data_IF_191136251510
#
_entry.id   IF_191136251510
#
_cell.length_a   1.000
_cell.length_b   1.000
_cell.length_c   1.000
_cell.angle_alpha   90.00
_cell.angle_beta   90.00
_cell.angle_gamma   90.00
#
_symmetry.space_group_name_H-M   'P 1'
#
loop_
_entity.id
_entity.type
_entity.pdbx_description
1 polymer ?
#
# COMPACT_ATOMS: atom_id res chain seq x y z
N UNK A 1 -30.49 -38.01 20.75
CA UNK A 1 -29.93 -37.39 19.83
C UNK A 1 -30.77 -36.47 19.06
N UNK A 2 -31.73 -37.00 18.18
CA UNK A 2 -32.53 -36.71 16.87
C UNK A 2 -33.56 -35.21 17.90
N UNK A 3 -33.90 -35.29 19.20
CA UNK A 3 -34.67 -34.10 19.61
C UNK A 3 -33.97 -33.17 20.01
N UNK A 4 -32.73 -33.42 20.10
CA UNK A 4 -31.94 -32.07 20.55
C UNK A 4 -31.30 -31.32 19.96
N UNK A 5 -31.68 -31.84 18.27
CA UNK A 5 -31.46 -31.10 16.94
C UNK A 5 -32.64 -30.23 16.37
N UNK A 6 -33.32 -30.64 16.71
CA UNK A 6 -34.95 -30.63 16.49
C UNK A 6 -35.21 -28.84 17.23
N UNK A 7 -35.24 -28.79 18.07
CA UNK A 7 -35.29 -28.07 19.36
C UNK A 7 -33.97 -26.53 19.02
N UNK A 8 -32.91 -26.64 18.28
CA UNK A 8 -31.59 -26.49 18.35
C UNK A 8 -32.38 -25.38 16.33
N UNK A 9 -32.92 -26.35 16.01
CA UNK A 9 -33.56 -25.44 14.19
C UNK A 9 -34.66 -24.81 14.46
N UNK A 10 -36.04 -24.95 15.51
CA UNK A 10 -36.72 -24.49 15.65
C UNK A 10 -36.36 -23.16 16.44
N UNK A 11 -35.43 -23.08 17.45
CA UNK A 11 -35.27 -21.38 17.81
C UNK A 11 -34.21 -20.94 16.77
N UNK A 12 -33.21 -21.29 15.84
CA UNK A 12 -32.81 -20.63 14.76
C UNK A 12 -33.60 -19.72 14.26
N UNK A 13 -35.10 -20.51 13.28
CA UNK A 13 -35.96 -20.51 12.68
C UNK A 13 -36.37 -19.24 13.62
N UNK A 14 -36.85 -19.59 14.90
CA UNK A 14 -37.55 -18.53 15.90
C UNK A 14 -37.32 -16.98 15.67
N UNK A 15 -35.78 -16.96 16.40
CA UNK A 15 -35.28 -15.55 16.30
C UNK A 15 -34.98 -15.35 14.88
N UNK A 16 -34.50 -15.76 13.90
CA UNK A 16 -34.44 -15.34 12.33
C UNK A 16 -36.30 -14.61 12.40
N UNK A 17 -36.98 -14.99 12.57
CA UNK A 17 -38.28 -14.91 12.55
C UNK A 17 -38.81 -13.58 13.20
N UNK A 18 -38.33 -13.38 14.18
CA UNK A 18 -38.29 -12.55 15.72
C UNK A 18 -37.79 -11.17 14.76
N UNK A 19 -35.87 -11.59 14.44
CA UNK A 19 -35.37 -10.08 13.41
C UNK A 19 -36.40 -9.46 12.41
N UNK A 20 -37.07 -10.59 11.33
CA UNK A 20 -37.73 -9.97 10.71
C UNK A 20 -39.01 -9.68 10.63
N UNK A 21 -39.43 -9.35 11.96
CA UNK A 21 -41.00 -9.29 12.27
C UNK A 21 -40.54 -7.71 13.50
N UNK A 22 -40.12 -7.76 14.18
CA UNK A 22 -39.56 -6.27 15.02
C UNK A 22 -38.63 -5.14 14.25
N UNK A 23 -37.80 -5.61 12.97
CA UNK A 23 -37.24 -4.83 12.30
C UNK A 23 -38.08 -4.07 10.59
N UNK A 24 -39.30 -3.95 10.58
CA UNK A 24 -39.75 -3.63 9.23
C UNK A 24 -39.48 -2.49 8.66
N UNK A 25 -38.36 -2.15 9.00
CA UNK A 25 -37.75 -0.60 8.37
C UNK A 25 -36.05 -1.63 8.55
N UNK A 26 -35.51 -2.69 8.19
CA UNK A 26 -34.05 -2.20 7.55
C UNK A 26 -34.15 -2.34 6.10
N UNK A 27 -34.47 -0.54 5.99
CA UNK A 27 -34.19 -0.22 4.61
C UNK A 27 -32.37 -0.66 4.52
N UNK A 28 -32.15 -2.03 3.96
CA UNK A 28 -31.22 -2.10 3.03
C UNK A 28 -30.97 -1.13 1.88
N UNK A 29 -30.18 0.15 2.48
CA UNK A 29 -29.77 1.29 1.54
C UNK A 29 -29.30 0.49 0.69
N UNK A 30 -29.37 0.31 -0.76
CA UNK A 30 -29.33 0.42 -1.83
C UNK A 30 -27.77 1.15 -1.70
N UNK A 31 -26.70 0.20 -1.08
CA UNK A 31 -25.39 0.81 -1.78
C UNK A 31 -24.94 0.49 -3.15
N UNK A 32 -24.92 1.47 -3.82
CA UNK A 32 -25.05 1.48 -4.73
C UNK A 32 -23.33 1.60 -5.41
N UNK A 33 -23.44 -0.04 -5.96
CA UNK A 33 -21.92 -0.17 -6.36
C UNK A 33 -21.61 0.41 -7.40
N UNK A 34 -20.95 2.00 -6.93
CA UNK A 34 -20.22 2.59 -7.33
C UNK A 34 -19.52 2.07 -8.38
N UNK A 35 -19.43 1.76 -9.99
CA UNK A 35 -18.65 1.35 -10.76
C UNK A 35 -17.02 1.82 -10.35
N UNK A 36 -16.40 1.55 -9.70
CA UNK A 36 -14.65 1.87 -9.72
C UNK A 36 -14.42 1.51 -10.79
N UNK A 37 -13.90 2.09 -12.22
CA UNK A 37 -13.57 2.05 -12.98
C UNK A 37 -12.38 1.51 -12.72
N UNK A 38 -12.02 0.46 -13.00
CA UNK A 38 -10.64 -0.05 -13.01
C UNK A 38 -9.65 0.11 -13.90
N UNK A 39 -8.59 0.71 -14.10
CA UNK A 39 -7.73 1.56 -15.12
C UNK A 39 -7.70 0.68 -16.11
N UNK A 40 -7.75 1.31 -17.13
CA UNK A 40 -7.34 0.75 -18.64
C UNK A 40 -5.87 0.38 -18.12
N UNK A 41 -5.27 -1.42 -18.61
CA UNK A 41 -3.95 -1.50 -18.62
C UNK A 41 -3.49 -1.56 -19.47
N UNK A 42 -2.32 -1.39 -20.36
CA UNK A 42 -1.59 -1.41 -21.48
C UNK A 42 -0.44 -1.87 -21.31
N UNK A 43 0.40 -2.75 -22.10
CA UNK A 43 1.94 -3.29 -22.22
C UNK A 43 2.21 -2.41 -23.13
N UNK A 44 3.81 -1.57 -23.30
CA UNK A 44 4.50 -0.98 -24.51
C UNK A 44 5.38 -2.18 -24.77
N UNK A 45 5.68 -2.97 -23.80
CA UNK A 45 6.62 -4.38 -24.27
C UNK A 45 5.92 -5.47 -24.24
N UNK A 46 5.93 -6.26 -25.64
CA UNK A 46 5.34 -7.34 -25.59
C UNK A 46 5.50 -8.70 -24.30
N UNK A 47 6.20 -8.60 -23.53
CA UNK A 47 6.65 -9.48 -22.68
C UNK A 47 5.70 -9.74 -21.30
N UNK A 48 5.28 -8.03 -21.21
CA UNK A 48 4.37 -7.66 -20.56
C UNK A 48 2.66 -7.98 -21.10
N UNK A 49 2.30 -7.78 -22.24
CA UNK A 49 0.55 -7.76 -22.48
C UNK A 49 -0.10 -9.56 -22.15
N UNK A 50 -0.25 -9.56 -20.56
CA UNK A 50 -0.38 -10.71 -20.42
C UNK A 50 -1.60 -10.19 -19.19
N UNK A 51 -3.04 -11.02 -19.30
CA UNK A 51 -4.12 -10.25 -18.63
C UNK A 51 -3.97 -11.17 -17.50
N UNK A 52 -2.98 -12.00 -16.90
CA UNK A 52 -2.80 -12.00 -15.19
C UNK A 52 -2.05 -11.30 -14.60
N UNK A 53 -0.86 -10.33 -15.44
CA UNK A 53 -0.14 -8.85 -15.21
C UNK A 53 -1.16 -8.03 -14.66
N UNK A 54 -2.51 -7.71 -15.84
CA UNK A 54 -3.23 -6.82 -15.91
C UNK A 54 -3.89 -7.36 -14.39
N UNK A 55 -4.61 -8.27 -14.10
CA UNK A 55 -5.85 -8.64 -13.01
C UNK A 55 -4.97 -8.56 -11.82
N UNK A 56 -3.75 -8.55 -11.53
CA UNK A 56 -2.77 -8.27 -10.92
C UNK A 56 -2.61 -6.84 -9.97
N UNK A 57 -2.23 -6.08 -11.42
CA UNK A 57 -2.75 -4.59 -11.35
C UNK A 57 -3.99 -3.92 -10.88
N UNK A 58 -5.04 -4.09 -11.34
CA UNK A 58 -5.83 -4.13 -10.48
C UNK A 58 -6.50 -4.36 -9.39
N UNK A 59 -6.10 -5.80 -8.97
CA UNK A 59 -6.61 -6.61 -7.76
C UNK A 59 -5.46 -6.00 -6.94
N UNK A 60 -4.43 -5.25 -7.05
CA UNK A 60 -3.40 -4.70 -6.03
C UNK A 60 -4.21 -3.19 -5.80
N UNK A 61 -4.18 -2.66 -6.99
CA UNK A 61 -4.69 -1.20 -7.29
C UNK A 61 -5.74 -0.82 -6.15
N UNK A 62 -6.47 -2.11 -6.07
CA UNK A 62 -8.46 -2.26 -5.36
C UNK A 62 -8.03 -2.53 -3.99
N UNK A 63 -6.65 -3.17 -3.56
CA UNK A 63 -6.57 -3.57 -2.45
C UNK A 63 -5.84 -2.04 -1.40
N UNK A 64 -4.81 -1.73 -2.71
CA UNK A 64 -3.52 -1.04 -1.90
C UNK A 64 -5.10 0.59 -0.95
N UNK A 65 -6.47 0.47 -2.45
CA UNK A 65 -7.45 1.77 -1.74
C UNK A 65 -8.03 1.51 -0.60
N UNK A 66 -8.29 0.05 -0.36
CA UNK A 66 -9.16 -0.38 0.91
C UNK A 66 -8.34 -0.54 1.77
N UNK A 67 -6.56 -0.01 1.42
CA UNK A 67 -6.05 -0.14 3.22
C UNK A 67 -5.81 1.32 3.29
N UNK A 68 -5.53 2.31 2.15
CA UNK A 68 -4.50 3.30 2.55
C UNK A 68 -5.63 4.54 1.71
N UNK A 69 -7.02 4.34 1.24
CA UNK A 69 -7.66 5.20 0.82
C UNK A 69 -7.17 5.90 -0.27
N UNK A 70 -8.09 6.36 -0.99
CA UNK A 70 -7.95 6.82 -2.54
C UNK A 70 -6.69 7.64 -2.96
N UNK A 71 -6.57 7.20 -4.34
CA UNK A 71 -5.21 7.74 -5.02
C UNK A 71 -5.47 9.57 -5.12
N UNK A 72 -4.35 9.82 -4.80
CA UNK A 72 -4.33 11.56 -5.28
C UNK A 72 -5.11 11.86 -6.07
N UNK A 73 -4.52 11.20 -7.40
CA UNK A 73 -5.15 11.55 -8.50
C UNK A 73 -5.46 10.40 -9.19
N UNK A 74 -6.71 10.02 -9.80
CA UNK A 74 -7.31 9.37 -10.36
C UNK A 74 -6.25 8.54 -11.19
N UNK A 75 -6.58 6.82 -10.91
CA UNK A 75 -5.70 6.24 -12.51
C UNK A 75 -6.56 5.92 -13.06
N UNK A 76 -6.43 6.37 -14.04
CA UNK A 76 -7.53 6.02 -15.61
C UNK A 76 -7.06 5.19 -16.29
N UNK A 77 -5.49 5.22 -16.38
CA UNK A 77 -4.75 4.45 -17.20
C UNK A 77 -2.93 4.08 -16.76
N UNK A 78 -2.67 2.73 -16.90
CA UNK A 78 -1.70 2.38 -16.35
C UNK A 78 -0.30 1.55 -17.61
N UNK A 79 0.23 2.30 -17.98
CA UNK A 79 1.36 1.66 -19.19
C UNK A 79 2.24 0.62 -18.08
N UNK A 80 2.76 -0.40 -18.80
CA UNK A 80 3.49 -1.19 -18.38
C UNK A 80 4.68 -1.52 -19.50
N UNK A 81 6.10 -0.95 -19.07
CA UNK A 81 7.35 -0.94 -19.54
C UNK A 81 8.49 -1.55 -18.87
N UNK A 82 9.56 -2.26 -19.69
CA UNK A 82 10.96 -2.30 -19.25
C UNK A 82 11.86 -1.67 -19.22
N UNK A 83 12.39 -1.40 -18.03
CA UNK A 83 13.42 -0.34 -17.83
C UNK A 83 14.38 -0.34 -16.90
N UNK A 84 15.54 -0.27 -17.19
CA UNK A 84 16.71 -0.60 -16.16
C UNK A 84 16.58 -0.06 -14.43
N UNK A 85 15.50 0.74 -14.43
CA UNK A 85 15.15 1.65 -13.34
C UNK A 85 13.73 1.63 -13.10
N UNK A 86 13.45 0.43 -11.96
CA UNK A 86 12.12 0.72 -11.82
C UNK A 86 11.52 2.00 -11.16
N UNK A 87 10.36 2.44 -11.45
CA UNK A 87 9.38 3.67 -11.35
C UNK A 87 8.14 3.23 -11.43
N UNK A 88 6.72 4.06 -10.44
CA UNK A 88 5.76 4.28 -11.29
C UNK A 88 5.90 6.19 -11.86
N UNK A 89 5.81 6.36 -13.02
CA UNK A 89 5.55 7.72 -13.41
C UNK A 89 4.02 7.84 -13.61
N UNK A 90 3.84 9.60 -13.13
CA UNK A 90 2.65 10.52 -13.22
C UNK A 90 3.23 11.13 -14.95
N UNK A 91 2.46 10.58 -16.24
CA UNK A 91 2.65 11.12 -17.54
C UNK A 91 1.16 11.98 -17.77
N UNK A 92 0.27 11.97 -17.50
CA UNK A 92 -0.57 13.01 -17.34
C UNK A 92 -1.77 13.43 -16.26
N UNK A 93 -1.49 13.74 -15.21
CA UNK A 93 -2.53 14.25 -14.40
C UNK A 93 -3.49 14.64 -14.88
N UNK A 94 -4.15 15.21 -16.24
CA UNK A 94 -5.64 15.38 -16.22
C UNK A 94 -6.17 14.35 -16.76
N UNK A 95 -5.32 12.73 -17.26
CA UNK A 95 -5.87 12.23 -17.96
C UNK A 95 -5.55 10.93 -16.92
N UNK A 96 -5.24 11.20 -15.52
CA UNK A 96 -4.86 10.25 -14.98
C UNK A 96 -4.09 9.22 -15.76
N UNK A 97 -3.11 9.33 -16.53
CA UNK A 97 -2.20 8.48 -16.73
C UNK A 97 -0.75 8.02 -16.62
N UNK A 98 -0.46 6.68 -16.14
CA UNK A 98 0.86 6.46 -15.02
C UNK A 98 1.40 5.70 -15.74
N UNK A 99 2.82 5.40 -15.97
CA UNK A 99 4.01 4.41 -16.85
C UNK A 99 4.46 3.41 -15.28
N UNK A 100 4.14 2.31 -14.92
CA UNK A 100 5.15 1.69 -14.11
C UNK A 100 6.37 1.20 -15.45
N UNK A 101 7.57 1.36 -14.46
CA UNK A 101 8.85 0.74 -15.48
C UNK A 101 9.28 -0.56 -14.25
N UNK A 102 9.61 -0.92 -14.91
CA UNK A 102 10.00 -2.96 -14.38
C UNK A 102 11.59 -3.52 -14.84
N UNK A 103 12.24 -3.14 -14.08
CA UNK A 103 13.56 -4.03 -13.95
C UNK A 103 14.01 -5.63 -14.72
N UNK A 104 12.58 -6.24 -14.19
CA UNK A 104 12.56 -7.77 -14.39
C UNK A 104 11.45 -7.86 -15.16
N UNK A 105 11.74 -8.70 -15.92
CA UNK A 105 10.38 -9.80 -16.68
C UNK A 105 9.76 -10.94 -16.16
N UNK A 106 8.37 -10.91 -16.48
CA UNK A 106 7.45 -11.77 -15.95
C UNK A 106 8.01 -13.32 -15.50
N UNK A 107 8.84 -13.75 -16.07
CA UNK A 107 9.31 -15.39 -16.27
C UNK A 107 10.45 -15.18 -14.51
N UNK A 108 11.16 -13.80 -13.80
CA UNK A 108 11.90 -13.60 -12.84
C UNK A 108 11.01 -13.74 -11.52
N UNK A 109 11.78 -14.10 -10.53
CA UNK A 109 11.11 -13.98 -9.29
C UNK A 109 10.78 -12.94 -8.62
N UNK A 110 11.48 -11.79 -8.81
CA UNK A 110 11.53 -10.45 -8.52
C UNK A 110 10.40 -9.79 -9.14
N UNK A 111 10.08 -10.21 -10.20
CA UNK A 111 9.09 -9.80 -11.19
C UNK A 111 7.54 -9.26 -10.17
N UNK A 112 7.09 -10.04 -9.34
CA UNK A 112 6.10 -10.29 -8.63
C UNK A 112 5.77 -8.64 -7.66
N UNK A 113 6.96 -9.29 -6.59
CA UNK A 113 7.45 -8.44 -5.65
C UNK A 113 7.41 -6.76 -6.37
N UNK A 114 8.30 -6.67 -7.34
CA UNK A 114 8.76 -4.84 -8.13
C UNK A 114 7.23 -4.60 -8.46
N UNK A 115 6.52 -5.14 -9.28
CA UNK A 115 5.39 -4.82 -9.48
C UNK A 115 4.29 -4.20 -8.28
N UNK A 116 4.13 -5.41 -7.23
CA UNK A 116 3.60 -4.93 -6.40
C UNK A 116 3.91 -3.97 -5.84
N UNK A 117 5.42 -3.27 -5.37
CA UNK A 117 5.97 -2.32 -5.04
C UNK A 117 5.42 -0.86 -5.93
N UNK A 118 6.12 -0.75 -7.00
CA UNK A 118 5.11 0.12 -7.67
C UNK A 118 3.83 0.23 -8.28
N UNK A 119 2.63 -0.32 -7.77
CA UNK A 119 1.36 -0.46 -7.91
C UNK A 119 1.28 -0.04 -6.23
N UNK A 120 1.39 0.31 -5.64
CA UNK A 120 1.35 1.26 -4.36
C UNK A 120 1.69 2.88 -4.17
N UNK A 121 2.59 2.84 -5.16
CA UNK A 121 3.23 4.91 -5.78
C UNK A 121 1.93 5.23 -6.81
N UNK A 122 1.32 4.34 -7.52
CA UNK A 122 0.11 4.96 -7.63
C UNK A 122 -1.11 5.85 -6.60
N UNK A 123 -1.18 5.27 -5.42
CA UNK A 123 -1.82 6.49 -4.54
C UNK A 123 -1.04 7.37 -4.71
N UNK A 124 -0.15 7.99 -5.12
CA UNK A 124 0.75 9.47 -4.55
C UNK A 124 1.77 8.80 -5.71
N UNK A 125 2.13 9.15 -6.82
CA UNK A 125 3.52 9.25 -8.13
C UNK A 125 4.34 10.27 -7.60
N UNK A 126 3.72 11.44 -6.76
CA UNK A 126 4.58 12.04 -6.16
C UNK A 126 5.45 12.28 -4.56
N UNK A 127 5.57 11.18 -3.95
CA UNK A 127 6.14 10.69 -3.46
C UNK A 127 7.32 10.37 -3.37
N UNK A 128 8.46 11.31 -2.45
CA UNK A 128 9.37 10.57 -2.79
C UNK A 128 10.47 10.68 -1.32
N UNK A 129 9.77 9.63 -0.42
CA UNK A 129 9.86 9.85 1.08
C UNK A 129 10.54 8.08 1.23
N UNK A 130 10.90 8.20 2.21
CA UNK A 130 11.64 6.61 3.18
C UNK A 130 10.81 5.88 3.66
N UNK A 131 9.50 6.64 4.26
CA UNK A 131 8.56 6.00 5.03
C UNK A 131 7.18 5.56 3.47
N UNK A 132 7.23 6.49 2.30
CA UNK A 132 6.54 5.62 1.54
C UNK A 132 7.11 4.96 0.31
N UNK A 133 8.37 4.39 0.28
CA UNK A 133 9.51 3.38 -0.41
C UNK A 133 9.93 2.16 1.11
N UNK A 134 9.39 2.30 2.08
CA UNK A 134 8.96 0.95 3.10
C UNK A 134 7.14 0.87 2.73
N UNK A 135 6.39 1.70 2.89
CA UNK A 135 5.30 1.25 2.51
C UNK A 135 5.11 1.00 1.35
N UNK A 136 5.54 0.74 0.42
CA UNK A 136 5.14 0.83 -0.98
C UNK A 136 5.97 -1.13 -1.08
N UNK A 137 7.34 -1.50 -0.20
CA UNK A 137 7.66 -2.62 0.18
C UNK A 137 6.87 -3.99 0.68
N UNK A 138 6.32 -2.69 2.00
CA UNK A 138 5.36 -3.91 2.93
C UNK A 138 3.88 -4.13 2.44
N UNK A 139 3.16 -3.28 1.14
CA UNK A 139 2.32 -3.44 0.11
C UNK A 139 2.65 -4.71 -0.43
N UNK A 140 3.87 -4.35 -0.84
CA UNK A 140 4.21 -5.96 -2.27
C UNK A 140 4.00 -7.06 -1.09
N UNK A 141 4.89 -7.09 -0.37
CA UNK A 141 4.51 -8.27 1.12
C UNK A 141 3.35 -9.12 0.82
N UNK A 142 2.25 -7.76 1.44
CA UNK A 142 0.82 -7.98 1.95
C UNK A 142 -0.09 -8.38 0.31
N UNK A 143 0.48 -8.12 -0.72
CA UNK A 143 -0.30 -8.51 -1.93
C UNK A 143 0.24 -9.97 -2.65
N UNK A 144 1.50 -9.97 -2.07
CA UNK A 144 2.19 -11.45 -3.06
C UNK A 144 1.19 -12.44 -1.52
N UNK A 145 1.13 -12.38 -0.36
CA UNK A 145 0.68 -12.94 0.56
C UNK A 145 -0.58 -13.27 0.65
N UNK A 146 -1.28 -12.29 -0.21
CA UNK A 146 -3.13 -12.63 -0.40
C UNK A 146 -3.34 -13.14 -1.22
N UNK A 147 -2.49 -13.31 -2.56
CA UNK A 147 -2.56 -14.03 -3.68
C UNK A 147 -1.82 -15.16 -3.18
N UNK A 148 -1.13 -15.82 -2.18
CA UNK A 148 -0.17 -17.35 -2.07
C UNK A 148 0.77 -17.09 -3.32
N UNK A 149 1.71 -16.15 -2.97
CA UNK A 149 2.88 -15.87 -4.10
C UNK A 149 3.77 -15.90 -2.67
N UNK A 150 4.84 -16.40 -2.63
CA UNK A 150 6.50 -16.50 -1.83
C UNK A 150 6.87 -15.13 -1.96
N UNK A 151 7.24 -14.51 -0.53
CA UNK A 151 7.69 -13.39 -0.37
C UNK A 151 9.31 -13.56 0.05
N UNK A 152 9.67 -14.62 0.46
CA UNK A 152 10.66 -14.91 1.33
C UNK A 152 12.41 -14.99 0.88
N UNK A 153 12.29 -14.96 -0.52
CA UNK A 153 13.28 -14.93 -1.30
C UNK A 153 13.71 -13.27 -1.06
N UNK A 154 12.96 -12.08 -1.45
CA UNK A 154 13.11 -10.63 -1.55
C UNK A 154 13.26 -10.56 0.18
N UNK A 155 12.64 -11.04 1.60
CA UNK A 155 12.62 -10.65 2.42
C UNK A 155 14.48 -11.31 3.16
N UNK A 156 14.53 -12.28 2.43
CA UNK A 156 16.68 -12.75 2.37
C UNK A 156 17.43 -11.91 1.99
N UNK A 157 16.90 -11.30 0.68
CA UNK A 157 17.48 -10.00 0.05
C UNK A 157 17.88 -8.77 0.86
N UNK A 158 16.91 -8.42 1.19
CA UNK A 158 16.90 -7.58 2.31
C UNK A 158 17.99 -7.72 3.58
N UNK A 159 17.42 -8.82 4.40
CA UNK A 159 18.34 -9.44 5.49
C UNK A 159 19.79 -9.23 5.06
N UNK A 160 20.52 -9.75 3.92
CA UNK A 160 21.91 -9.75 3.28
C UNK A 160 22.44 -8.26 3.37
N UNK A 161 21.55 -7.67 2.60
CA UNK A 161 21.94 -6.30 2.92
C UNK A 161 22.00 -5.82 1.20
N UNK A 162 22.03 -6.37 0.02
CA UNK A 162 21.56 -6.04 -0.90
C UNK A 162 20.23 -5.31 -1.32
N UNK A 163 20.79 -3.65 -1.67
CA UNK A 163 19.52 -2.83 -1.43
C UNK A 163 19.55 -1.95 0.46
N UNK A 164 20.26 -1.77 0.77
CA UNK A 164 20.52 -1.58 2.12
C UNK A 164 19.54 0.18 2.20
N UNK A 165 18.83 0.80 1.25
CA UNK A 165 17.59 1.78 1.51
C UNK A 165 16.77 0.62 1.54
N UNK A 166 16.04 0.16 0.42
CA UNK A 166 14.83 -0.31 0.57
C UNK A 166 14.75 -1.60 1.65
N UNK A 167 15.74 -1.96 1.91
CA UNK A 167 15.44 -3.12 3.31
C UNK A 167 15.48 -2.59 4.62
N UNK A 168 16.35 -1.60 4.88
CA UNK A 168 16.38 -0.69 5.98
C UNK A 168 14.37 0.13 6.10
N UNK A 169 14.09 0.65 4.80
CA UNK A 169 12.63 0.91 4.78
C UNK A 169 11.71 -0.06 5.47
N UNK A 170 12.04 -0.84 4.68
CA UNK A 170 11.17 -2.56 4.22
C UNK A 170 10.90 -2.86 6.07
N UNK A 171 12.00 -2.91 6.72
CA UNK A 171 11.76 -3.43 7.93
C UNK A 171 11.58 -2.10 9.12
N UNK A 172 11.85 -0.99 8.78
CA UNK A 172 11.20 0.15 9.85
C UNK A 172 9.80 0.03 9.77
N UNK A 173 9.36 0.61 8.35
CA UNK A 173 8.11 0.55 8.09
C UNK A 173 6.98 -1.01 8.10
N UNK A 174 7.60 -2.21 8.91
CA UNK A 174 6.97 -3.00 8.79
C UNK A 174 6.83 -3.33 10.47
N UNK A 175 7.66 -2.86 10.95
CA UNK A 175 7.81 -2.98 12.60
C UNK A 175 6.90 -1.93 12.62
N UNK A 176 6.99 -0.32 12.10
CA UNK A 176 6.01 0.98 12.30
C UNK A 176 4.12 0.71 12.34
N UNK A 177 4.34 -0.52 10.57
CA UNK A 177 2.86 -0.69 10.64
C UNK A 177 2.11 -1.59 11.85
N UNK A 178 2.97 -2.49 12.41
CA UNK A 178 2.18 -3.83 13.21
C UNK A 178 2.68 -2.42 14.87
N UNK A 179 2.94 -2.08 14.71
CA UNK A 179 2.96 -1.27 15.89
C UNK A 179 1.97 0.27 15.85
N UNK A 180 1.52 0.78 15.21
CA UNK A 180 0.34 2.07 14.46
C UNK A 180 -0.51 1.07 14.89
N UNK A 181 -1.08 -0.11 13.79
CA UNK A 181 -2.26 -1.02 13.54
C UNK A 181 -2.81 0.11 12.34
N UNK A 182 -3.48 -1.20 11.90
CA UNK A 182 -3.60 -0.66 10.45
C UNK A 182 -4.95 0.72 10.38
N UNK A 183 -5.61 1.63 11.69
CA UNK A 183 -6.43 2.37 11.61
C UNK A 183 -5.35 3.88 11.61
N UNK A 184 -4.17 3.48 11.54
CA UNK A 184 -3.18 4.54 11.45
C UNK A 184 -2.53 4.64 10.57
N UNK A 185 -2.73 3.28 9.99
CA UNK A 185 -1.35 3.49 8.88
C UNK A 185 -2.34 3.62 7.69
N UNK A 186 -3.52 3.38 7.46
CA UNK A 186 -4.78 4.28 6.86
C UNK A 186 -4.47 5.58 6.42
N UNK A 187 -4.31 6.20 7.25
CA UNK A 187 -3.99 7.48 7.15
C UNK A 187 -3.47 8.19 6.62
N UNK A 188 -2.02 7.22 6.90
CA UNK A 188 -0.54 8.13 6.59
C UNK A 188 -0.27 8.96 5.64
N UNK A 189 -0.83 8.43 4.02
CA UNK A 189 -0.68 9.20 3.01
C UNK A 189 -1.70 10.43 2.78
N UNK A 190 -3.02 10.57 3.90
CA UNK A 190 -3.46 12.11 4.07
C UNK A 190 -2.33 13.28 4.54
N UNK A 191 -1.19 12.65 4.99
CA UNK A 191 -0.30 13.72 5.78
C UNK A 191 0.90 13.76 4.52
N UNK A 192 1.03 13.27 3.71
CA UNK A 192 1.83 14.18 2.57
C UNK A 192 1.82 15.30 2.25
N UNK A 193 2.79 16.07 1.91
CA UNK A 193 2.78 17.95 1.94
C UNK A 193 3.88 17.80 0.55
N UNK A 194 3.75 19.00 0.65
CA UNK A 194 4.77 19.63 -0.93
C UNK A 194 5.82 19.69 -0.11
N UNK A 195 6.84 19.30 -1.14
CA UNK A 195 8.36 19.83 -0.69
C UNK A 195 8.58 21.33 -1.36
N UNK A 196 8.64 22.45 0.05
CA UNK A 196 8.30 23.90 -0.39
C UNK A 196 9.42 24.17 -1.48
N UNK A 197 10.51 23.63 -1.42
CA UNK A 197 11.72 24.00 -2.30
C UNK A 197 11.61 23.60 -3.69
N UNK A 198 10.70 22.19 -3.78
CA UNK A 198 10.19 21.90 -5.43
C UNK A 198 9.17 21.28 -5.01
N UNK A 199 7.93 22.41 -5.52
CA UNK A 199 6.58 21.74 -5.31
C UNK A 199 6.25 20.56 -6.29
N UNK A 200 7.14 19.79 -7.42
CA UNK A 200 6.66 19.03 -7.87
C UNK A 200 7.02 17.31 -6.93
N UNK A 201 7.72 17.73 -6.33
CA UNK A 201 7.71 16.53 -4.99
C UNK A 201 7.34 17.06 -3.50
N UNK A 202 6.54 15.60 -3.09
CA UNK A 202 6.01 15.06 -1.78
C UNK A 202 6.83 14.77 -0.99
N UNK A 203 6.46 14.78 0.18
CA UNK A 203 6.87 13.73 1.71
C UNK A 203 6.00 13.61 2.55
N UNK A 204 6.61 12.30 3.36
CA UNK A 204 5.01 12.59 4.58
C UNK A 204 5.40 13.31 5.98
N UNK A 205 4.54 14.39 5.94
CA UNK A 205 4.70 14.81 7.37
C UNK A 205 4.79 14.02 8.43
N UNK A 206 5.87 13.48 8.90
CA UNK A 206 5.59 12.48 9.95
C UNK A 206 5.37 12.60 11.14
N UNK A 207 5.40 14.13 11.84
CA UNK A 207 5.09 14.75 13.12
C UNK A 207 3.63 15.40 13.39
N UNK A 208 2.78 15.51 12.31
CA UNK A 208 1.81 15.62 11.75
C UNK A 208 0.93 13.94 12.25
N UNK A 209 1.71 13.04 11.62
CA UNK A 209 1.15 11.88 11.48
C UNK A 209 0.89 11.09 12.53
N UNK A 210 2.22 11.38 13.68
CA UNK A 210 2.34 11.12 14.73
C UNK A 210 1.12 11.52 15.56
N UNK A 211 1.07 12.98 15.50
CA UNK A 211 0.54 14.13 16.34
C UNK A 211 -1.13 13.22 16.18
N UNK A 212 -1.09 12.75 15.04
CA UNK A 212 -2.85 12.42 15.66
C UNK A 212 -2.95 11.04 15.80
N UNK A 213 -2.46 10.75 16.31
CA UNK A 213 -2.48 9.12 17.11
C UNK A 213 -2.19 9.71 18.64
N UNK A 214 -3.19 8.58 19.73
CA UNK A 214 -3.02 8.29 21.03
C UNK A 214 -1.10 8.82 21.53
N UNK A 215 -1.53 9.16 22.39
CA UNK A 215 0.38 9.75 23.15
C UNK A 215 1.10 8.22 23.36
N UNK A 216 0.22 6.67 23.74
CA UNK A 216 1.10 5.46 23.51
C UNK A 216 1.27 5.42 22.19
N UNK A 217 0.62 5.50 21.49
CA UNK A 217 0.69 4.76 20.50
C UNK A 217 1.89 5.24 18.89
N UNK A 218 2.03 6.76 19.63
CA UNK A 218 2.85 7.52 19.33
C UNK A 218 4.68 7.50 19.73
N UNK A 219 4.78 7.59 21.27
CA UNK A 219 5.69 6.91 21.40
C UNK A 219 6.35 5.82 21.23
N UNK A 220 5.53 4.73 20.77
CA UNK A 220 5.86 3.16 20.68
C UNK A 220 6.05 4.00 18.87
N UNK A 221 5.56 4.26 18.32
CA UNK A 221 5.83 4.16 16.93
C UNK A 221 7.10 5.12 16.67
N UNK A 222 7.32 6.41 17.87
CA UNK A 222 8.72 6.84 17.64
C UNK A 222 9.99 6.13 17.76
N UNK A 223 9.42 5.37 18.67
CA UNK A 223 11.04 4.21 19.15
C UNK A 223 10.90 3.96 18.19
N UNK A 224 9.95 3.19 17.50
CA UNK A 224 10.63 2.35 16.21
C UNK A 224 11.00 3.01 15.31
N UNK A 225 10.87 4.32 14.90
CA UNK A 225 11.40 4.82 13.93
C UNK A 225 12.45 5.52 14.25
N UNK A 226 12.79 5.78 15.84
CA UNK A 226 14.15 6.28 15.96
C UNK A 226 15.52 4.89 15.70
N UNK A 227 14.86 3.76 15.85
CA UNK A 227 15.67 2.62 16.28
C UNK A 227 16.38 2.60 14.61
N UNK A 228 15.62 3.16 13.46
CA UNK A 228 16.01 2.66 11.94
C UNK A 228 16.35 4.20 11.69
N UNK A 229 16.22 5.24 11.50
CA UNK A 229 16.36 6.46 11.08
C UNK A 229 17.55 6.59 10.39
N UNK A 230 18.85 7.14 11.55
CA UNK A 230 19.67 7.19 11.62
C UNK A 230 20.46 6.43 10.47
N UNK A 231 20.57 5.02 10.12
CA UNK A 231 21.03 4.09 9.51
C UNK A 231 20.01 4.45 7.95
N UNK A 232 18.96 4.98 7.61
CA UNK A 232 18.44 5.30 6.09
C UNK A 232 18.68 6.23 6.18
N UNK A 233 19.06 7.54 6.89
CA UNK A 233 19.59 8.57 6.34
C UNK A 233 21.17 8.73 5.94
N UNK A 234 21.76 7.83 6.42
CA UNK A 234 23.19 7.49 5.74
C UNK A 234 23.50 7.28 5.18
N UNK A 235 22.59 5.94 4.66
CA UNK A 235 22.23 5.43 2.97
C UNK A 235 21.36 6.56 1.79
N UNK A 236 20.62 7.34 2.39
CA UNK A 236 19.78 8.87 1.53
C UNK A 236 21.03 9.21 0.87
N UNK A 237 21.94 9.62 1.79
CA UNK A 237 22.90 10.45 1.36
C UNK A 237 23.76 9.93 0.41
N UNK A 238 24.11 8.88 0.30
CA UNK A 238 24.77 8.45 -1.00
C UNK A 238 23.78 7.66 -2.65
N UNK A 239 22.62 8.54 -2.30
CA UNK A 239 22.07 8.42 -3.35
C UNK A 239 21.29 9.99 -3.91
N UNK A 240 22.27 10.39 -3.83
CA UNK A 240 21.88 12.13 -4.09
C UNK A 240 21.07 12.57 -3.65
N UNK A 241 20.60 12.32 -2.54
CA UNK A 241 19.35 12.98 -1.35
C UNK A 241 18.25 12.90 -2.65
N UNK A 242 17.93 12.06 -3.20
CA UNK A 242 16.50 12.29 -4.24
C UNK A 242 15.30 11.47 -3.13
N UNK A 243 15.40 11.04 -1.97
CA UNK A 243 13.71 10.98 -1.15
C UNK A 243 14.42 11.76 -0.06
N UNK A 244 13.68 11.98 0.65
CA UNK A 244 13.31 13.22 1.96
C UNK A 244 12.70 11.88 2.98
N UNK A 245 13.39 12.21 4.42
CA UNK A 245 13.64 11.33 5.25
C UNK A 245 13.32 11.84 6.34
N UNK A 246 12.54 12.75 6.95
CA UNK A 246 12.69 13.76 8.44
C UNK A 246 12.32 12.58 9.32
N UNK A 247 13.40 12.97 10.41
CA UNK A 247 12.92 12.11 11.80
C UNK A 247 12.01 12.97 12.31
N UNK A 248 11.46 12.10 13.34
CA UNK A 248 10.48 13.04 14.39
C UNK A 248 11.16 13.62 15.00
N UNK A 249 10.37 15.05 15.13
CA UNK A 249 11.16 16.10 16.37
C UNK A 249 10.85 15.25 17.90
N UNK A 250 11.68 15.77 18.54
CA UNK A 250 12.34 15.38 20.22
C UNK A 250 10.96 16.62 20.81
N UNK A 251 9.85 16.16 20.90
CA UNK A 251 9.06 16.47 21.99
C UNK A 251 9.39 16.81 23.61
#
# INVERSE_FOLDING_TARGET
MLRFIRYKLLFTIFISLLIFLYIPNLKLQKVSAQFISSPEVNALDDSLNNASIYSFIKSGLNYSKQLYGEPRIAVKKVNLRLHTTPLASLDNANQGEFTIYLSHKPSEYAFRGQLGHEIFHLLNAKLLDCYAEGMATVFAEKVLTRDNLDWSGWEAYFQQGYEPFYGLTYFMMKEVSETAGSANMSRLLDFAVNNKANKKWMYIDIDGWLSSMSDYVKIEVEKVINKYIFQVKSVIGSKNNMYTCLAPTKN
#
